data_IF_355793517504
#
_entry.id   IF_355793517504
#
_cell.length_a   1.000
_cell.length_b   1.000
_cell.length_c   1.000
_cell.angle_alpha   90.00
_cell.angle_beta   90.00
_cell.angle_gamma   90.00
#
_symmetry.space_group_name_H-M   'P 1'
#
loop_
_entity.id
_entity.type
_entity.pdbx_description
1 polymer ?
#
# COMPACT_ATOMS: atom_id res chain seq x y z
N UNK A 1 68.09 29.20 7.08
CA UNK A 1 66.64 29.30 5.92
C UNK A 1 65.42 27.58 6.82
N UNK A 2 64.30 28.96 6.76
CA UNK A 2 63.15 27.44 7.26
C UNK A 2 62.63 28.04 5.77
N UNK A 3 61.66 26.77 5.78
CA UNK A 3 60.88 26.22 4.80
C UNK A 3 59.46 26.09 6.03
N UNK A 4 58.41 26.57 5.35
CA UNK A 4 57.11 26.53 5.70
C UNK A 4 56.57 25.64 4.34
N UNK A 5 55.87 24.73 5.37
CA UNK A 5 55.01 24.05 4.55
C UNK A 5 53.52 24.21 4.62
N UNK A 6 52.67 24.64 3.33
CA UNK A 6 51.24 25.34 3.48
C UNK A 6 50.56 23.50 3.40
N UNK A 7 49.46 23.41 4.26
CA UNK A 7 48.46 22.69 4.47
C UNK A 7 47.93 23.04 3.23
N UNK A 8 46.79 22.83 2.33
CA UNK A 8 45.64 23.29 1.61
C UNK A 8 44.52 22.26 1.95
N UNK A 9 43.85 22.75 2.81
CA UNK A 9 42.82 22.08 3.57
C UNK A 9 41.63 22.35 2.46
N UNK A 10 41.26 20.95 1.83
CA UNK A 10 39.89 20.80 1.35
C UNK A 10 38.59 20.54 1.67
N UNK A 11 37.63 21.96 1.53
CA UNK A 11 36.82 21.97 2.22
C UNK A 11 35.33 21.08 2.01
N UNK A 12 34.99 20.02 2.21
CA UNK A 12 33.94 19.38 2.10
C UNK A 12 32.50 19.76 2.52
N UNK A 13 31.99 20.77 1.33
CA UNK A 13 30.87 21.45 1.24
C UNK A 13 29.72 19.93 1.68
N UNK A 14 29.23 20.05 2.97
CA UNK A 14 28.04 18.95 3.64
C UNK A 14 27.03 20.02 2.18
N UNK A 15 25.99 19.77 1.97
CA UNK A 15 24.80 19.98 1.28
C UNK A 15 23.87 19.31 2.50
N UNK A 16 23.14 20.13 3.13
CA UNK A 16 22.23 19.92 4.24
C UNK A 16 21.28 19.96 3.58
N UNK A 17 20.25 18.41 3.02
CA UNK A 17 19.57 18.44 2.22
C UNK A 17 18.62 18.58 3.27
N UNK A 18 17.31 20.08 3.31
CA UNK A 18 16.89 20.08 3.65
C UNK A 18 15.19 19.51 3.67
N UNK A 19 14.97 18.56 5.15
CA UNK A 19 13.64 18.12 4.76
C UNK A 19 12.59 18.93 4.56
N UNK A 20 12.27 19.12 3.73
CA UNK A 20 10.89 19.51 3.34
C UNK A 20 9.89 19.07 4.26
N UNK A 21 8.89 19.94 5.06
CA UNK A 21 7.88 19.27 5.50
C UNK A 21 6.75 18.24 4.99
N UNK A 22 6.72 17.81 5.14
CA UNK A 22 5.34 16.73 4.81
C UNK A 22 4.09 17.48 4.43
N UNK A 23 3.45 17.63 3.50
CA UNK A 23 2.52 18.17 2.48
C UNK A 23 1.49 17.32 3.30
N UNK A 24 0.63 18.40 3.67
CA UNK A 24 -1.13 17.74 4.20
C UNK A 24 -1.99 17.28 3.11
N UNK A 25 -2.63 16.61 3.00
CA UNK A 25 -3.64 15.95 1.98
C UNK A 25 -4.48 16.85 1.56
N UNK A 26 -4.31 16.20 -0.15
CA UNK A 26 -5.45 17.14 -0.52
C UNK A 26 -7.07 16.88 -0.35
N UNK A 27 -7.87 18.02 -1.25
CA UNK A 27 -9.22 18.13 -0.63
C UNK A 27 -9.76 16.89 -1.04
N UNK A 28 -10.48 16.59 0.57
CA UNK A 28 -11.36 15.22 0.25
C UNK A 28 -13.14 15.44 0.24
N UNK A 29 -13.99 15.35 -0.05
CA UNK A 29 -15.00 15.69 0.10
C UNK A 29 -16.46 14.82 -0.25
N UNK A 30 -17.87 14.80 0.82
CA UNK A 30 -18.21 13.45 1.01
C UNK A 30 -18.43 12.67 1.91
N UNK A 31 -18.23 11.31 1.64
CA UNK A 31 -17.86 10.21 2.39
C UNK A 31 -16.21 9.59 2.86
N UNK A 32 -15.20 10.96 3.34
CA UNK A 32 -14.10 10.35 2.96
C UNK A 32 -13.49 9.88 4.27
N UNK A 33 -14.69 9.66 5.93
CA UNK A 33 -14.25 8.74 6.73
C UNK A 33 -14.73 7.40 6.37
N UNK A 34 -14.42 6.44 7.35
CA UNK A 34 -14.44 4.94 6.74
C UNK A 34 -13.95 4.45 5.82
N UNK A 35 -12.43 5.11 6.16
CA UNK A 35 -11.64 4.67 4.87
C UNK A 35 -10.03 3.76 5.46
N UNK A 36 -10.33 2.78 5.52
CA UNK A 36 -8.84 1.92 5.67
C UNK A 36 -8.78 1.19 4.64
N UNK A 37 -7.38 0.82 4.17
CA UNK A 37 -6.44 0.10 3.00
C UNK A 37 -7.57 0.55 1.44
N UNK A 38 -7.60 2.04 1.18
CA UNK A 38 -8.48 2.28 0.12
C UNK A 38 -7.05 1.66 -1.05
N UNK A 39 -7.85 0.94 -2.01
CA UNK A 39 -7.65 1.23 -3.33
C UNK A 39 -8.79 1.74 -4.44
N UNK A 40 -8.11 2.69 -5.40
CA UNK A 40 -8.77 3.66 -6.39
C UNK A 40 -8.59 3.36 -7.48
N UNK A 41 -9.67 3.13 -8.53
CA UNK A 41 -9.12 3.40 -10.27
C UNK A 41 -10.24 4.16 -10.66
N UNK A 42 -10.08 4.52 -11.81
CA UNK A 42 -10.69 5.44 -12.22
C UNK A 42 -11.43 4.84 -13.78
N UNK A 43 -12.86 4.49 -13.97
CA UNK A 43 -13.48 3.59 -14.99
C UNK A 43 -13.25 4.79 -16.00
N UNK A 44 -13.67 3.99 -17.27
CA UNK A 44 -13.45 4.81 -18.81
C UNK A 44 -14.25 5.62 -18.89
N UNK A 45 -15.68 5.79 -18.14
CA UNK A 45 -16.64 7.46 -18.36
C UNK A 45 -16.08 8.59 -17.52
N UNK A 46 -14.68 8.07 -16.89
CA UNK A 46 -14.25 9.28 -16.00
C UNK A 46 -14.91 8.98 -14.55
N UNK A 47 -15.38 8.31 -14.01
CA UNK A 47 -15.80 7.87 -12.56
C UNK A 47 -14.88 7.20 -11.52
N UNK A 48 -14.03 8.02 -10.54
CA UNK A 48 -13.33 7.17 -9.46
C UNK A 48 -13.93 6.27 -8.96
N UNK A 49 -14.20 4.83 -8.59
CA UNK A 49 -14.13 4.46 -7.55
C UNK A 49 -12.94 4.13 -6.58
N UNK A 50 -13.38 4.08 -5.29
CA UNK A 50 -12.31 3.77 -3.60
C UNK A 50 -13.20 2.78 -3.30
N UNK A 51 -12.33 1.44 -3.24
CA UNK A 51 -12.43 0.40 -2.33
C UNK A 51 -11.83 0.33 -1.19
N UNK A 52 -12.23 0.03 0.10
CA UNK A 52 -11.64 -0.19 1.31
C UNK A 52 -12.33 -1.47 1.91
N UNK A 53 -11.11 -1.87 3.17
CA UNK A 53 -11.51 -2.93 4.07
C UNK A 53 -12.35 -2.70 4.63
N UNK A 54 -13.14 -3.79 4.89
CA UNK A 54 -15.02 -3.45 6.02
C UNK A 54 -15.64 -3.95 4.96
N UNK A 55 -16.61 -4.74 6.04
CA UNK A 55 -17.93 -5.12 5.67
C UNK A 55 -18.54 -5.89 4.21
N UNK A 56 -17.23 -6.81 3.81
CA UNK A 56 -17.13 -7.50 2.39
C UNK A 56 -16.59 -6.61 1.59
N UNK A 57 -15.31 -5.47 1.55
CA UNK A 57 -15.06 -4.46 0.75
C UNK A 57 -16.17 -3.65 0.35
N UNK A 58 -15.78 -2.49 1.24
CA UNK A 58 -16.93 -1.33 0.88
C UNK A 58 -16.57 -0.68 -0.51
N UNK A 59 -17.58 0.16 -1.02
CA UNK A 59 -16.95 0.60 -2.75
C UNK A 59 -18.29 1.84 -2.47
N UNK A 60 -17.02 2.95 -2.77
CA UNK A 60 -17.28 4.19 -2.84
C UNK A 60 -17.14 4.92 -4.42
N UNK A 61 -17.62 5.81 -5.21
CA UNK A 61 -17.54 6.50 -5.97
C UNK A 61 -17.64 7.68 -6.06
N UNK A 62 -16.46 8.55 -7.33
CA UNK A 62 -16.70 10.14 -7.13
C UNK A 62 -16.85 10.59 -8.43
N UNK A 63 -17.11 11.61 -8.60
CA UNK A 63 -16.57 12.09 -10.11
C UNK A 63 -15.24 12.54 -10.50
N UNK A 64 -14.46 13.09 -9.24
CA UNK A 64 -13.02 13.63 -9.34
C UNK A 64 -12.53 13.12 -7.74
N UNK A 65 -11.20 12.65 -8.03
CA UNK A 65 -10.40 12.65 -6.88
C UNK A 65 -10.72 12.79 -5.39
N UNK A 66 -11.28 14.35 -5.86
CA UNK A 66 -11.33 14.91 -4.66
C UNK A 66 -13.05 15.25 -4.03
N UNK A 67 -13.83 14.08 -4.49
CA UNK A 67 -15.57 14.09 -4.19
C UNK A 67 -16.20 14.52 -5.02
N UNK A 68 -17.68 14.66 -4.63
CA UNK A 68 -18.25 13.80 -3.57
C UNK A 68 -17.97 12.69 -3.48
N UNK A 69 -17.50 12.13 -2.64
CA UNK A 69 -17.15 10.65 -2.45
C UNK A 69 -18.54 9.92 -2.14
N UNK A 70 -19.20 8.99 -2.31
CA UNK A 70 -20.77 8.24 -2.30
C UNK A 70 -20.52 6.74 -2.18
N UNK A 71 -21.10 6.67 -0.78
CA UNK A 71 -20.92 5.30 -0.78
C UNK A 71 -21.95 4.28 -1.73
N UNK A 72 -22.05 3.34 -2.22
CA UNK A 72 -22.49 2.42 -3.05
C UNK A 72 -22.79 0.76 -2.53
N UNK A 73 -22.42 0.41 -1.82
CA UNK A 73 -22.13 -1.10 -1.69
C UNK A 73 -21.32 -1.71 -0.72
N UNK A 74 -20.83 -3.07 -1.12
CA UNK A 74 -19.33 -4.16 -0.96
C UNK A 74 -19.25 -4.60 -1.84
N UNK A 75 -18.78 -5.30 -1.92
CA UNK A 75 -18.21 -6.25 -3.35
C UNK A 75 -18.10 -7.72 -2.72
N UNK A 76 -18.53 -8.14 -1.74
CA UNK A 76 -18.44 -9.13 -1.31
C UNK A 76 -19.48 -9.01 -0.15
N UNK A 77 -20.78 -8.76 0.01
CA UNK A 77 -21.88 -8.45 0.71
C UNK A 77 -21.91 -9.39 1.15
N UNK A 78 -21.96 -10.59 1.07
CA UNK A 78 -22.48 -12.04 1.90
C UNK A 78 -20.98 -12.90 2.04
N UNK A 79 -19.73 -11.69 2.07
CA UNK A 79 -19.03 -12.67 2.57
C UNK A 79 -17.64 -12.86 1.55
N UNK A 80 -16.41 -13.33 2.02
CA UNK A 80 -15.66 -14.01 0.84
C UNK A 80 -16.22 -15.84 0.67
N UNK A 81 -16.07 -16.37 -0.48
CA UNK A 81 -16.43 -18.11 -0.82
C UNK A 81 -15.05 -18.75 0.35
N UNK A 82 -13.90 -18.36 0.53
CA UNK A 82 -12.63 -19.04 1.20
C UNK A 82 -12.97 -18.76 2.42
N UNK A 83 -12.60 -20.28 2.67
CA UNK A 83 -12.90 -20.83 4.06
C UNK A 83 -11.56 -21.41 4.39
N UNK A 84 -10.84 -20.96 5.73
CA UNK A 84 -9.44 -21.35 5.95
C UNK A 84 -9.62 -22.66 7.42
N UNK A 85 -11.09 -22.26 7.93
CA UNK A 85 -11.17 -22.49 9.41
C UNK A 85 -12.61 -22.26 9.65
N UNK A 86 -13.13 -22.78 10.63
CA UNK A 86 -14.43 -23.59 10.75
C UNK A 86 -15.73 -21.97 11.07
N UNK A 87 -14.96 -21.07 11.63
CA UNK A 87 -15.47 -19.86 11.79
C UNK A 87 -15.41 -18.58 10.75
N UNK A 88 -16.03 -17.92 10.66
CA UNK A 88 -16.02 -16.81 9.30
C UNK A 88 -14.85 -16.05 9.37
N UNK A 89 -15.02 -15.66 7.77
CA UNK A 89 -13.63 -15.02 7.08
C UNK A 89 -14.01 -13.76 7.10
N UNK A 90 -13.21 -12.76 7.11
CA UNK A 90 -13.51 -11.75 6.57
C UNK A 90 -12.53 -10.60 5.45
N UNK A 91 -13.00 -9.66 4.82
CA UNK A 91 -11.89 -9.31 3.68
C UNK A 91 -11.51 -7.88 3.89
N UNK A 92 -10.51 -7.97 3.88
CA UNK A 92 -9.50 -6.70 4.42
C UNK A 92 -8.57 -6.39 2.76
N UNK A 93 -7.72 -5.38 2.90
CA UNK A 93 -6.88 -4.64 1.64
C UNK A 93 -6.85 -4.68 0.53
N UNK A 94 -8.52 -3.81 0.15
CA UNK A 94 -8.40 -4.64 -1.25
C UNK A 94 -7.53 -4.07 -2.37
N UNK A 95 -7.15 -4.40 -3.50
CA UNK A 95 -6.62 -3.88 -4.77
C UNK A 95 -7.03 -4.33 -5.61
N UNK A 96 -7.17 -2.85 -6.84
CA UNK A 96 -8.09 -3.51 -8.05
C UNK A 96 -7.48 -2.93 -9.16
N UNK A 97 -7.66 -3.79 -10.40
CA UNK A 97 -6.78 -3.20 -11.01
C UNK A 97 -7.84 -4.07 -12.72
N UNK A 98 -7.79 -3.00 -13.79
CA UNK A 98 -8.22 -3.24 -14.89
C UNK A 98 -6.88 -4.32 -15.53
N UNK A 99 -7.24 -5.26 -15.97
CA UNK A 99 -6.61 -5.99 -16.97
C UNK A 99 -7.50 -6.62 -18.11
N UNK A 100 -7.21 -6.27 -19.47
CA UNK A 100 -8.13 -6.36 -20.80
C UNK A 100 -9.41 -5.85 -20.55
N UNK A 101 -10.24 -6.46 -20.39
CA UNK A 101 -11.72 -5.68 -20.19
C UNK A 101 -12.47 -5.86 -19.21
N UNK A 102 -11.42 -6.51 -17.99
CA UNK A 102 -11.87 -7.08 -16.61
C UNK A 102 -11.48 -6.23 -15.77
N UNK A 103 -12.29 -5.92 -14.62
CA UNK A 103 -11.68 -5.56 -13.25
C UNK A 103 -11.28 -6.59 -12.46
N UNK A 104 -10.24 -6.51 -11.69
CA UNK A 104 -9.90 -7.70 -11.56
C UNK A 104 -9.11 -7.06 -9.54
N UNK A 105 -10.12 -7.50 -8.44
CA UNK A 105 -10.23 -6.87 -7.19
C UNK A 105 -10.02 -8.22 -6.40
N UNK A 106 -8.50 -8.27 -5.94
CA UNK A 106 -7.80 -8.82 -4.83
C UNK A 106 -8.08 -8.57 -3.46
N UNK A 107 -8.42 -9.52 -2.82
CA UNK A 107 -8.54 -8.88 -0.99
C UNK A 107 -7.93 -10.23 -0.34
N UNK A 108 -7.29 -9.59 0.64
CA UNK A 108 -7.07 -10.62 1.97
C UNK A 108 -8.30 -11.25 2.57
N UNK A 109 -8.17 -12.62 2.46
CA UNK A 109 -9.11 -13.41 3.41
C UNK A 109 -8.65 -13.67 4.41
N UNK A 110 -9.25 -13.23 5.61
CA UNK A 110 -8.96 -13.35 7.07
C UNK A 110 -9.79 -14.24 7.82
N UNK A 111 -9.49 -14.30 9.03
CA UNK A 111 -10.34 -14.42 10.43
C UNK A 111 -11.41 -13.38 10.76
N UNK A 112 -12.53 -13.61 11.01
CA UNK A 112 -13.65 -12.64 11.47
C UNK A 112 -13.58 -12.28 13.08
N UNK A 113 -12.71 -12.30 13.09
CA UNK A 113 -12.19 -11.92 15.01
C UNK A 113 -10.97 -10.95 15.17
N UNK A 114 -11.02 -10.57 16.43
CA UNK A 114 -9.86 -9.50 16.90
C UNK A 114 -8.64 -10.67 16.70
N UNK A 115 -7.53 -9.52 16.73
CA UNK A 115 -6.17 -10.42 15.65
C UNK A 115 -5.93 -11.06 17.63
N UNK A 116 -5.23 -12.09 17.09
CA UNK A 116 -5.27 -13.18 18.00
C UNK A 116 -3.91 -13.83 17.79
N UNK A 117 -2.67 -13.24 17.11
CA UNK A 117 -1.58 -14.17 16.97
C UNK A 117 -1.27 -14.48 15.47
N UNK A 118 -2.62 -15.73 14.59
CA UNK A 118 -2.80 -16.34 13.89
C UNK A 118 -2.19 -15.65 12.70
N UNK A 119 -1.25 -16.67 11.87
CA UNK A 119 -1.11 -16.01 10.64
C UNK A 119 -2.04 -16.93 9.28
N UNK A 120 -3.08 -17.12 9.88
CA UNK A 120 -4.08 -17.37 8.86
C UNK A 120 -4.66 -16.65 7.79
N UNK A 121 -4.05 -16.95 6.77
CA UNK A 121 -4.82 -15.82 5.50
C UNK A 121 -4.54 -16.75 4.13
N UNK A 122 -5.42 -15.72 3.29
CA UNK A 122 -5.48 -16.16 1.94
C UNK A 122 -5.88 -14.62 1.08
N UNK A 123 -5.06 -14.91 -0.21
CA UNK A 123 -5.62 -13.42 -1.39
C UNK A 123 -6.32 -14.24 -2.14
N UNK A 124 -7.50 -13.56 -2.12
CA UNK A 124 -8.66 -13.81 -2.77
C UNK A 124 -8.89 -13.10 -3.90
N UNK A 125 -9.64 -13.06 -5.24
CA UNK A 125 -10.08 -12.52 -6.09
C UNK A 125 -11.21 -12.16 -6.41
N UNK A 126 -12.02 -11.22 -7.05
CA UNK A 126 -13.23 -11.47 -7.34
C UNK A 126 -13.08 -10.45 -8.85
N UNK A 127 -13.74 -10.36 -9.80
CA UNK A 127 -13.94 -10.36 -10.87
C UNK A 127 -15.31 -9.38 -11.41
N UNK A 128 -15.11 -8.37 -11.83
CA UNK A 128 -16.58 -7.63 -12.83
C UNK A 128 -15.95 -6.91 -14.17
N UNK A 129 -17.17 -6.61 -14.77
CA UNK A 129 -17.16 -6.05 -16.44
C UNK A 129 -17.22 -4.38 -16.01
N UNK A 130 -17.70 -4.09 -14.82
CA UNK A 130 -18.08 -3.15 -14.56
C UNK A 130 -17.67 -2.15 -13.14
N UNK A 131 -17.46 -2.98 -12.30
CA UNK A 131 -17.59 -2.30 -10.99
C UNK A 131 -18.35 -2.34 -10.36
N UNK A 132 -19.55 -2.21 -10.87
CA UNK A 132 -21.18 -1.94 -10.22
C UNK A 132 -21.36 -2.59 -8.97
N UNK A 133 -22.16 -2.24 -7.99
CA UNK A 133 -22.54 -3.64 -7.03
C UNK A 133 -23.65 -4.66 -7.86
N UNK A 134 -23.14 -5.87 -7.17
CA UNK A 134 -23.90 -6.92 -7.68
C UNK A 134 -23.16 -7.20 -8.84
N UNK A 135 -22.44 -6.91 -9.71
CA UNK A 135 -21.86 -7.07 -11.06
C UNK A 135 -20.41 -8.29 -10.50
N UNK A 136 -19.98 -8.24 -9.36
CA UNK A 136 -18.97 -8.63 -8.59
C UNK A 136 -19.12 -10.40 -8.41
N UNK A 137 -17.74 -11.00 -9.39
CA UNK A 137 -18.13 -13.08 -8.81
C UNK A 137 -16.79 -12.97 -8.30
N UNK A 138 -17.10 -13.56 -7.07
CA UNK A 138 -15.96 -14.09 -6.30
C UNK A 138 -15.96 -15.44 -6.85
N UNK A 139 -13.97 -15.37 -7.34
CA UNK A 139 -13.42 -16.64 -7.64
C UNK A 139 -12.99 -17.23 -6.95
N UNK A 140 -13.22 -16.69 -5.90
CA UNK A 140 -12.29 -17.48 -4.34
C UNK A 140 -10.71 -17.47 -4.68
N UNK A 141 -9.87 -18.42 -3.47
CA UNK A 141 -8.51 -18.05 -3.51
C UNK A 141 -7.49 -18.12 -4.68
N UNK A 142 -6.92 -17.42 -4.35
CA UNK A 142 -5.81 -17.02 -5.70
C UNK A 142 -4.58 -18.36 -5.89
N UNK A 143 -4.79 -19.05 -4.61
CA UNK A 143 -3.66 -19.98 -4.06
C UNK A 143 -2.64 -19.78 -3.06
N UNK A 144 -2.56 -18.15 -3.16
CA UNK A 144 -1.16 -17.71 -2.00
C UNK A 144 -2.26 -17.27 -0.76
N UNK A 145 -1.52 -18.19 0.38
CA UNK A 145 -2.19 -18.73 1.38
C UNK A 145 -0.88 -19.17 1.96
N UNK A 146 -1.03 -18.25 3.51
CA UNK A 146 -0.63 -18.37 5.01
C UNK A 146 -0.92 -19.24 6.28
N UNK A 147 0.17 -19.97 6.82
CA UNK A 147 -0.35 -20.32 8.09
C UNK A 147 0.48 -20.27 9.30
N UNK A 148 0.36 -20.06 10.39
CA UNK A 148 1.72 -20.02 11.67
C UNK A 148 3.23 -20.21 11.18
N UNK A 149 3.12 -21.17 10.47
CA UNK A 149 4.04 -22.26 9.79
C UNK A 149 5.07 -21.41 8.74
N UNK A 150 4.03 -20.43 7.45
CA UNK A 150 4.24 -19.83 6.87
C UNK A 150 5.92 -18.71 6.82
N UNK A 151 6.54 -17.94 6.02
CA UNK A 151 7.19 -17.60 6.13
C UNK A 151 6.68 -16.33 6.19
N UNK A 152 6.07 -16.15 5.07
CA UNK A 152 5.20 -14.74 4.97
C UNK A 152 3.64 -14.74 5.47
N UNK A 153 3.10 -13.45 6.03
CA UNK A 153 1.52 -13.43 6.04
C UNK A 153 0.55 -13.20 4.76
N UNK A 154 -0.24 -13.82 4.25
CA UNK A 154 -0.85 -13.94 2.92
C UNK A 154 -1.76 -12.81 2.66
N UNK A 155 -1.77 -11.58 2.84
CA UNK A 155 -2.58 -10.42 2.99
C UNK A 155 -1.88 -9.72 2.30
N UNK A 156 -2.33 -8.34 2.01
CA UNK A 156 -2.22 -7.06 1.37
C UNK A 156 -1.96 -7.17 -0.10
N UNK A 157 -2.61 -7.53 -0.68
CA UNK A 157 -2.43 -7.63 -2.25
C UNK A 157 -2.36 -6.40 -2.92
N UNK A 158 -1.12 -6.86 -4.04
CA UNK A 158 -1.39 -5.82 -4.65
C UNK A 158 -0.54 -6.19 -6.20
N UNK A 159 -1.08 -6.07 -7.64
CA UNK A 159 -1.31 -6.79 -8.84
C UNK A 159 -0.46 -5.57 -9.19
N UNK A 160 0.78 -5.92 -9.53
CA UNK A 160 2.14 -5.20 -10.58
C UNK A 160 1.82 -6.32 -12.06
N UNK A 161 2.08 -5.31 -13.02
CA UNK A 161 1.53 -5.50 -14.37
C UNK A 161 3.04 -5.13 -15.31
N UNK A 162 4.18 -5.87 -15.63
CA UNK A 162 5.88 -5.37 -16.05
C UNK A 162 5.60 -6.13 -17.24
N UNK A 163 5.74 -6.10 -18.53
CA UNK A 163 6.19 -6.36 -19.82
C UNK A 163 5.23 -7.62 -19.89
N UNK A 164 3.90 -7.17 -19.41
CA UNK A 164 2.86 -8.63 -19.98
C UNK A 164 2.56 -9.52 -19.18
N UNK A 165 3.79 -9.44 -18.03
CA UNK A 165 3.68 -10.28 -17.03
C UNK A 165 3.24 -10.00 -15.90
N UNK A 166 1.92 -10.68 -15.02
CA UNK A 166 1.66 -10.50 -13.45
C UNK A 166 2.59 -11.13 -12.54
N UNK A 167 2.53 -10.03 -11.63
CA UNK A 167 3.19 -10.11 -10.07
C UNK A 167 2.16 -9.67 -9.42
N UNK A 168 1.69 -10.98 -8.11
CA UNK A 168 0.93 -10.23 -6.86
C UNK A 168 2.62 -10.04 -5.70
N UNK A 169 2.01 -9.50 -5.22
CA UNK A 169 2.96 -8.32 -4.38
C UNK A 169 1.76 -8.30 -3.15
N UNK A 170 3.00 -8.58 -1.47
CA UNK A 170 2.07 -8.93 -0.55
C UNK A 170 2.89 -9.31 0.39
N UNK A 171 2.30 -9.21 1.73
CA UNK A 171 3.09 -9.48 2.81
C UNK A 171 2.88 -8.41 3.86
N UNK A 172 2.76 -9.17 5.30
CA UNK A 172 2.58 -7.75 6.74
C UNK A 172 3.28 -8.76 7.63
N UNK A 173 4.27 -8.05 8.22
CA UNK A 173 5.53 -8.98 9.44
C UNK A 173 5.91 -10.15 9.21
N UNK A 174 6.37 -11.08 10.06
CA UNK A 174 6.95 -12.09 9.34
C UNK A 174 8.24 -11.67 8.87
N UNK A 175 7.85 -12.74 7.77
CA UNK A 175 10.20 -12.52 7.22
C UNK A 175 9.78 -11.22 6.18
N UNK A 176 8.62 -10.34 6.21
CA UNK A 176 8.71 -9.65 5.11
C UNK A 176 7.44 -9.40 3.96
N UNK A 177 8.14 -8.65 2.77
CA UNK A 177 6.90 -8.17 1.89
C UNK A 177 7.31 -9.39 0.55
N UNK A 178 6.41 -10.12 0.11
CA UNK A 178 7.03 -10.84 -1.03
C UNK A 178 6.15 -10.50 -2.46
N UNK A 179 6.55 -11.22 -3.43
CA UNK A 179 6.42 -11.28 -4.79
C UNK A 179 6.18 -12.87 -5.29
N UNK A 180 5.01 -12.76 -5.80
CA UNK A 180 4.79 -13.80 -6.84
C UNK A 180 4.45 -14.08 -7.90
N UNK A 181 4.92 -15.03 -9.11
CA UNK A 181 4.18 -14.74 -10.58
C UNK A 181 2.83 -15.23 -10.59
N UNK A 182 2.05 -14.67 -11.07
CA UNK A 182 0.65 -14.74 -11.68
C UNK A 182 0.38 -15.25 -13.03
N UNK A 183 -0.77 -16.29 -13.13
CA UNK A 183 -1.00 -16.95 -13.99
C UNK A 183 -1.30 -15.59 -14.97
N UNK A 184 -1.53 -16.13 -16.46
CA UNK A 184 -2.79 -15.04 -17.60
C UNK A 184 -3.80 -16.04 -17.71
N UNK A 185 -5.27 -15.33 -17.26
CA UNK A 185 -5.58 -14.47 -16.49
C UNK A 185 -4.87 -14.01 -15.33
N UNK A 186 -4.93 -13.04 -14.35
CA UNK A 186 -4.47 -13.23 -13.23
C UNK A 186 -5.00 -13.66 -11.47
N UNK A 187 -6.07 -15.01 -12.09
CA UNK A 187 -6.26 -15.63 -11.33
C UNK A 187 -5.91 -16.68 -10.06
N UNK A 188 -4.33 -17.21 -10.62
CA UNK A 188 -3.78 -17.66 -9.88
C UNK A 188 -2.49 -17.81 -10.19
N UNK A 189 -1.53 -18.10 -8.44
CA UNK A 189 -0.14 -17.75 -8.58
C UNK A 189 0.56 -19.09 -9.10
N UNK A 190 1.81 -18.87 -9.80
CA UNK A 190 2.42 -19.77 -10.54
C UNK A 190 3.20 -20.38 -9.45
N UNK A 191 3.02 -21.91 -9.06
CA UNK A 191 3.78 -22.55 -8.08
C UNK A 191 5.09 -22.20 -7.90
N UNK A 192 5.90 -21.96 -6.72
CA UNK A 192 7.22 -21.74 -6.24
C UNK A 192 7.78 -20.62 -6.99
N UNK A 193 7.46 -19.60 -7.24
CA UNK A 193 7.68 -18.65 -7.59
C UNK A 193 7.52 -17.00 -6.62
N UNK A 194 7.70 -17.32 -5.14
CA UNK A 194 7.88 -16.76 -4.11
C UNK A 194 9.55 -16.16 -4.12
N UNK A 195 9.41 -14.33 -4.32
CA UNK A 195 10.67 -13.82 -3.61
C UNK A 195 10.43 -12.86 -2.79
N UNK A 196 11.61 -12.79 -1.95
CA UNK A 196 11.22 -11.73 -0.43
C UNK A 196 11.80 -10.15 -1.62
N UNK A 197 11.08 -8.99 -1.16
CA UNK A 197 11.27 -7.94 -1.93
C UNK A 197 11.39 -6.69 -0.85
N UNK A 198 10.82 -6.79 0.68
CA UNK A 198 11.43 -6.26 1.52
C UNK A 198 11.61 -7.09 3.01
N UNK A 199 12.24 -6.27 3.84
CA UNK A 199 12.35 -7.02 5.29
C UNK A 199 13.24 -6.03 6.71
N UNK A 200 11.77 -5.47 7.42
CA UNK A 200 12.37 -4.99 8.55
C UNK A 200 13.28 -5.68 9.61
N UNK A 201 14.60 -6.12 10.38
CA UNK A 201 15.01 -6.81 11.00
C UNK A 201 14.76 -6.52 12.33
N UNK A 202 14.26 -5.17 12.41
CA UNK A 202 14.39 -4.69 14.05
C UNK A 202 12.82 -4.92 14.72
N UNK A 203 12.80 -5.43 16.15
CA UNK A 203 11.62 -5.27 16.36
C UNK A 203 10.71 -6.49 16.07
N UNK A 204 9.49 -6.47 15.71
CA UNK A 204 8.30 -7.03 15.40
C UNK A 204 7.90 -7.04 13.81
N UNK A 205 9.52 -6.77 13.13
CA UNK A 205 9.09 -6.88 11.64
C UNK A 205 7.97 -5.72 10.90
N UNK A 206 7.48 -4.73 11.63
CA UNK A 206 6.71 -3.95 11.51
C UNK A 206 6.53 -3.10 10.14
N UNK A 207 6.39 -4.02 8.75
CA UNK A 207 6.31 -3.38 7.48
C UNK A 207 5.08 -4.03 6.95
N UNK A 208 4.29 -3.75 6.08
CA UNK A 208 2.89 -3.76 5.60
C UNK A 208 2.34 -3.34 3.89
N UNK A 209 1.58 -3.71 3.70
CA UNK A 209 0.50 -2.72 2.60
C UNK A 209 1.46 -2.57 1.74
N UNK A 210 1.76 -3.68 0.55
CA UNK A 210 3.39 -3.16 -0.31
C UNK A 210 2.49 -2.96 -1.24
N UNK A 211 3.07 -1.61 -2.62
CA UNK A 211 2.36 -1.37 -3.92
C UNK A 211 3.31 -1.35 -4.18
N UNK A 212 3.65 -1.85 -5.63
CA UNK A 212 4.45 -1.93 -6.30
C UNK A 212 4.14 -0.58 -8.02
N UNK A 213 4.66 0.57 -7.88
CA UNK A 213 4.91 1.16 -9.11
C UNK A 213 5.57 1.85 -10.34
N UNK A 214 5.78 1.85 -11.81
CA UNK A 214 6.32 1.62 -12.77
C UNK A 214 6.64 3.25 -12.63
N UNK A 215 7.95 4.23 -12.65
CA UNK A 215 8.04 4.95 -12.96
C UNK A 215 9.49 5.43 -13.55
N UNK A 216 9.23 5.95 -15.20
CA UNK A 216 10.75 5.89 -16.02
C UNK A 216 10.99 4.21 -16.45
N UNK A 217 12.59 4.69 -15.45
CA UNK A 217 13.24 3.36 -15.53
C UNK A 217 13.16 2.61 -14.31
N UNK A 218 12.29 2.79 -13.28
CA UNK A 218 12.43 1.99 -11.95
C UNK A 218 10.90 1.55 -11.48
N UNK A 219 11.33 0.43 -10.81
CA UNK A 219 9.77 0.22 -9.99
C UNK A 219 10.12 0.64 -8.84
N UNK A 220 9.03 1.05 -8.07
CA UNK A 220 9.03 1.82 -6.65
C UNK A 220 7.83 0.76 -6.06
N UNK A 221 9.10 0.32 -5.07
CA UNK A 221 8.06 -0.53 -3.95
C UNK A 221 7.66 0.29 -2.74
N UNK A 222 6.35 0.90 -2.96
CA UNK A 222 5.93 1.32 -1.51
C UNK A 222 5.28 0.68 -0.46
N UNK A 223 5.54 0.97 0.95
CA UNK A 223 5.22 0.13 1.61
C UNK A 223 4.81 0.79 2.92
N UNK A 224 3.88 0.76 3.90
CA UNK A 224 3.77 0.88 5.23
C UNK A 224 4.68 0.03 6.33
N UNK A 225 5.22 1.03 7.26
CA UNK A 225 6.10 0.77 8.35
C UNK A 225 5.67 1.25 9.35
N UNK A 226 5.84 0.27 10.38
CA UNK A 226 5.50 0.84 12.10
C UNK A 226 4.07 -0.01 12.13
N UNK A 227 3.38 0.77 13.55
CA UNK A 227 2.57 -0.27 13.94
C UNK A 227 1.19 0.68 13.60
N UNK A 228 -0.24 -0.41 12.75
CA UNK A 228 -1.13 0.66 12.93
C UNK A 228 -2.21 0.06 13.56
N UNK A 229 -3.41 0.58 13.22
CA UNK A 229 -4.82 -0.05 13.13
C UNK A 229 -5.53 0.27 15.05
N UNK A 230 -4.47 -0.06 16.03
CA UNK A 230 -5.58 0.63 17.35
C UNK A 230 -5.27 1.73 17.86
N UNK A 231 -4.79 2.72 17.51
CA UNK A 231 -4.34 4.27 17.80
C UNK A 231 -5.62 4.54 19.13
N UNK A 232 -7.06 4.82 18.65
CA UNK A 232 -8.09 4.97 19.58
C UNK A 232 -7.97 4.16 21.36
N UNK A 233 -7.23 2.71 21.28
CA UNK A 233 -6.65 2.15 22.72
C UNK A 233 -5.51 2.13 22.70
N UNK A 234 -4.74 1.79 22.16
CA UNK A 234 -3.31 2.13 22.50
C UNK A 234 -2.42 2.62 20.82
N UNK A 235 -1.82 3.60 21.68
CA UNK A 235 -0.81 4.66 20.57
C UNK A 235 0.98 3.98 20.69
N UNK A 236 1.17 3.97 19.74
CA UNK A 236 2.92 3.21 19.59
C UNK A 236 3.40 4.70 19.98
N UNK A 237 4.91 4.50 20.39
CA UNK A 237 5.58 5.75 20.59
C UNK A 237 5.92 6.48 20.04
N UNK A 238 5.91 7.89 19.97
CA UNK A 238 5.95 8.64 18.67
C UNK A 238 7.29 8.53 17.88
N UNK A 239 7.07 8.17 16.73
CA UNK A 239 8.06 7.59 15.49
C UNK A 239 8.16 6.40 14.96
N UNK A 240 7.23 5.62 16.19
CA UNK A 240 6.73 3.72 15.98
C UNK A 240 5.44 3.77 15.13
N UNK A 241 4.26 4.83 15.34
CA UNK A 241 3.40 4.91 14.37
C UNK A 241 3.58 4.43 12.80
N UNK A 242 2.66 4.56 11.94
CA UNK A 242 2.27 3.92 10.72
C UNK A 242 2.83 4.83 10.00
N UNK A 243 3.73 4.79 9.02
CA UNK A 243 4.37 5.48 7.78
C UNK A 243 4.65 5.00 6.75
N UNK A 244 4.76 5.99 5.50
CA UNK A 244 4.81 5.06 3.93
C UNK A 244 6.54 5.74 3.76
N UNK A 245 6.85 4.38 3.64
CA UNK A 245 8.38 4.24 2.77
C UNK A 245 8.13 3.75 1.82
N UNK A 246 9.41 3.90 0.92
CA UNK A 246 9.66 4.05 -0.93
C UNK A 246 11.02 3.38 -0.74
N UNK A 247 11.37 2.06 -1.46
CA UNK A 247 12.36 1.01 -2.03
C UNK A 247 12.14 1.48 -4.12
N UNK A 248 13.25 1.41 -4.50
CA UNK A 248 13.53 1.28 -5.92
C UNK A 248 14.36 0.42 -6.71
N UNK A 249 13.73 -0.32 -6.97
CA UNK A 249 15.02 -1.43 -8.52
C UNK A 249 14.54 -1.05 -9.83
N UNK A 250 15.69 -1.46 -10.88
CA UNK A 250 15.45 -1.23 -12.21
C UNK A 250 14.27 -2.32 -12.28
N UNK A 251 13.93 -2.55 -13.85
CA UNK A 251 13.12 -3.66 -14.56
C UNK A 251 13.87 -5.22 -14.43
N UNK A 252 13.11 -6.32 -13.58
CA UNK A 252 13.89 -6.96 -13.61
C UNK A 252 15.16 -7.56 -12.67
N UNK A 253 15.46 -6.38 -11.91
CA UNK A 253 16.36 -6.59 -10.89
C UNK A 253 15.67 -6.39 -9.67
N UNK A 254 15.58 -7.52 -8.36
CA UNK A 254 15.36 -7.88 -7.45
C UNK A 254 15.65 -6.78 -5.97
N UNK A 255 16.69 -6.38 -6.31
CA UNK A 255 17.87 -6.06 -5.26
C UNK A 255 17.29 -4.28 -5.11
N UNK A 256 15.64 -3.98 -4.51
CA UNK A 256 15.50 -2.98 -4.32
C UNK A 256 16.14 -2.64 -2.70
N UNK A 257 16.44 -0.87 -3.12
CA UNK A 257 17.21 -0.14 -1.88
C UNK A 257 17.10 1.32 -2.11
N UNK A 258 16.69 2.02 -0.89
CA UNK A 258 16.49 3.53 -0.64
C UNK A 258 17.47 4.17 -1.03
N UNK A 259 16.85 5.56 -0.86
CA UNK A 259 17.81 7.01 -0.85
C UNK A 259 19.67 6.74 -0.83
N UNK A 260 19.79 5.74 0.51
CA UNK A 260 20.93 5.97 0.42
C UNK A 260 21.97 4.69 0.05
N UNK A 261 21.20 3.96 -0.86
CA UNK A 261 21.81 2.52 -0.78
C UNK A 261 21.21 1.35 -0.25
N UNK A 262 21.04 1.40 0.89
CA UNK A 262 20.64 0.27 1.87
C UNK A 262 19.80 -0.71 0.94
N UNK A 263 19.75 -1.89 1.35
CA UNK A 263 18.82 -2.82 0.59
C UNK A 263 17.74 -2.90 1.46
N UNK A 264 16.14 -3.43 0.71
CA UNK A 264 15.17 -3.13 1.37
C UNK A 264 14.83 -4.40 2.63
N UNK A 265 15.75 -5.29 1.70
CA UNK A 265 15.27 -6.84 2.68
C UNK A 265 16.71 -6.81 4.00
N UNK A 266 17.14 -5.58 4.08
CA UNK A 266 18.33 -5.39 5.06
C UNK A 266 17.49 -4.25 6.32
N UNK A 267 16.72 -3.76 6.04
CA UNK A 267 15.80 -2.53 6.51
C UNK A 267 15.80 -1.56 5.90
N UNK A 268 16.03 -1.10 4.21
CA UNK A 268 16.33 0.16 3.84
C UNK A 268 15.02 0.50 3.32
N UNK A 269 14.90 1.84 3.86
CA UNK A 269 13.35 2.44 3.25
C UNK A 269 13.58 4.05 3.12
N UNK A 270 13.22 5.14 1.86
CA UNK A 270 13.28 6.05 2.51
C UNK A 270 11.75 6.77 2.83
N UNK A 271 11.53 7.44 3.97
CA UNK A 271 11.14 7.97 3.95
C UNK A 271 9.69 9.08 3.07
N UNK A 272 8.81 8.76 2.95
CA UNK A 272 7.78 9.37 1.60
C UNK A 272 6.73 10.37 2.63
N UNK A 273 5.97 9.55 3.68
CA UNK A 273 4.81 10.64 4.21
C UNK A 273 4.93 9.79 5.45
N UNK A 274 5.29 10.77 6.61
CA UNK A 274 4.96 10.39 8.21
C UNK A 274 3.85 11.69 8.91
N UNK A 275 3.52 10.71 10.27
CA UNK A 275 2.70 11.61 10.85
C UNK A 275 3.36 13.33 10.96
N UNK A 276 2.41 14.13 10.65
CA UNK A 276 2.65 15.54 10.85
C UNK A 276 1.64 16.45 10.78
N UNK A 277 1.27 17.47 11.57
CA UNK A 277 0.06 18.46 11.81
C UNK A 277 -0.92 17.54 12.00
N UNK A 278 -1.83 17.25 11.90
CA UNK A 278 -3.01 16.59 12.25
C UNK A 278 -2.64 15.04 11.51
N UNK A 279 -2.26 14.82 10.41
CA UNK A 279 -1.96 13.46 9.89
C UNK A 279 -1.14 12.93 10.88
N UNK A 280 -2.02 12.11 11.50
CA UNK A 280 -1.58 10.80 12.31
C UNK A 280 -1.71 9.49 11.63
N UNK A 281 -0.58 8.87 11.64
CA UNK A 281 -0.27 7.06 11.20
C UNK A 281 -0.61 6.88 9.68
N UNK A 282 -0.41 7.34 8.45
CA UNK A 282 -0.49 7.59 7.43
C UNK A 282 -0.01 5.80 6.69
N UNK A 283 -0.97 5.55 6.49
CA UNK A 283 -0.15 4.04 5.57
C UNK A 283 -1.95 3.53 4.64
N UNK A 284 -1.16 1.91 4.64
CA UNK A 284 -2.37 1.16 3.92
C UNK A 284 -2.41 2.19 1.84
N UNK A 285 -1.44 2.60 1.77
CA UNK A 285 -1.06 3.29 0.40
C UNK A 285 -1.20 2.39 -0.85
N UNK A 286 -1.33 2.96 -1.72
CA UNK A 286 -0.55 3.14 -3.02
C UNK A 286 -0.66 4.09 -4.21
N UNK A 287 -0.11 3.98 -5.22
CA UNK A 287 0.37 5.11 -6.30
C UNK A 287 -0.92 4.80 -7.49
N UNK A 288 -1.23 5.67 -7.59
CA UNK A 288 -2.03 5.83 -8.73
C UNK A 288 -1.74 7.09 -10.03
N UNK A 289 -1.88 6.71 -11.64
CA UNK A 289 -1.08 7.60 -12.50
C UNK A 289 -2.56 8.19 -12.82
N UNK A 290 -2.82 9.75 -12.11
CA UNK A 290 -4.04 10.36 -12.17
C UNK A 290 -3.93 11.28 -13.73
N UNK A 291 -5.15 11.13 -14.04
CA UNK A 291 -4.77 11.80 -15.81
C UNK A 291 -4.37 13.61 -15.72
N UNK A 292 -4.95 14.45 -14.59
CA UNK A 292 -5.12 15.58 -13.79
C UNK A 292 -3.60 16.08 -13.14
N UNK A 293 -3.32 15.11 -12.13
CA UNK A 293 -2.39 15.16 -11.38
C UNK A 293 -1.09 14.48 -11.82
N UNK A 294 -0.94 13.70 -12.69
CA UNK A 294 0.37 12.35 -12.94
C UNK A 294 0.42 11.68 -11.73
N UNK A 295 1.38 11.42 -11.69
CA UNK A 295 1.62 10.20 -9.81
C UNK A 295 1.18 10.91 -8.46
N UNK A 296 -0.72 9.73 -7.75
CA UNK A 296 -0.46 10.26 -7.09
C UNK A 296 -0.43 9.31 -5.82
N UNK A 297 -0.18 9.83 -4.38
CA UNK A 297 -0.22 8.69 -3.47
C UNK A 297 -1.59 8.92 -2.56
N UNK A 298 -2.22 7.56 -2.70
CA UNK A 298 -3.53 7.56 -2.03
C UNK A 298 -3.48 6.70 -0.86
N UNK A 299 -4.09 7.12 0.73
CA UNK A 299 -3.73 6.55 1.53
C UNK A 299 -4.65 6.63 2.70
N UNK A 300 -5.01 5.44 4.03
CA UNK A 300 -5.75 5.91 4.65
C UNK A 300 -4.98 6.83 5.99
N UNK A 301 -5.78 7.68 6.99
CA UNK A 301 -5.12 8.59 7.95
C UNK A 301 -5.77 8.40 9.23
N UNK A 302 -5.55 8.45 10.31
CA UNK A 302 -6.28 9.39 11.45
C UNK A 302 -6.29 11.03 11.47
N UNK A 303 -7.24 12.00 11.23
CA UNK A 303 -6.79 13.16 11.13
C UNK A 303 -7.64 13.54 12.98
N UNK A 304 -6.46 13.91 13.59
CA UNK A 304 -6.21 14.05 15.08
C UNK A 304 -7.40 15.24 15.34
N UNK A 305 -7.94 16.13 14.91
CA UNK A 305 -9.40 16.69 14.77
C UNK A 305 -10.31 16.15 15.27
N UNK A 306 -10.59 14.76 13.98
CA UNK A 306 -11.92 14.23 14.42
C UNK A 306 -12.14 12.85 15.13
N UNK A 307 -11.11 12.11 15.54
CA UNK A 307 -10.68 11.16 16.19
C UNK A 307 -9.65 9.94 15.75
N UNK A 308 -9.64 9.07 16.52
CA UNK A 308 -8.62 8.33 16.54
C UNK A 308 -9.35 6.52 16.11
N UNK A 309 -10.19 6.66 16.15
CA UNK A 309 -11.51 4.99 15.70
C UNK A 309 -11.18 4.99 14.36
N UNK A 310 -11.76 3.70 13.82
CA UNK A 310 -11.65 3.08 13.30
C UNK A 310 -12.31 3.73 11.83
N UNK A 311 -13.45 3.96 12.03
CA UNK A 311 -14.25 4.76 11.25
C UNK A 311 -14.28 6.02 10.67
N UNK A 312 -13.46 6.58 11.85
CA UNK A 312 -13.03 8.19 11.58
C UNK A 312 -11.66 8.17 11.07
N UNK A 313 -10.63 7.15 10.77
CA UNK A 313 -10.38 6.88 9.09
C UNK A 313 -10.08 7.88 7.80
N UNK A 314 -9.31 8.93 7.43
CA UNK A 314 -9.91 9.00 6.67
C UNK A 314 -9.12 9.13 5.04
N UNK A 315 -9.64 8.96 4.26
CA UNK A 315 -9.07 8.76 2.51
C UNK A 315 -7.81 10.09 2.64
N UNK A 316 -7.20 9.88 2.41
CA UNK A 316 -5.74 10.71 2.03
C UNK A 316 -5.03 10.35 0.29
N UNK A 317 -4.47 12.06 0.05
CA UNK A 317 -4.07 11.91 -1.36
C UNK A 317 -3.00 12.85 -1.38
N UNK A 318 -2.01 13.10 -1.55
CA UNK A 318 -0.86 13.77 -2.56
C UNK A 318 -0.73 13.76 -3.82
N UNK A 319 -0.06 14.51 -4.59
CA UNK A 319 0.88 14.61 -5.57
C UNK A 319 2.29 14.17 -5.24
N UNK A 320 2.80 13.19 -6.11
CA UNK A 320 4.11 12.21 -6.21
C UNK A 320 4.87 13.27 -6.97
N UNK A 321 6.40 14.24 -7.07
CA UNK A 321 7.47 14.56 -7.57
C UNK A 321 8.24 13.21 -7.58
N UNK A 322 9.09 12.97 -8.53
CA UNK A 322 9.57 12.20 -8.69
C UNK A 322 11.20 12.79 -9.28
N UNK A 323 11.31 13.72 -9.67
CA UNK A 323 12.00 15.25 -10.23
C UNK A 323 13.51 14.75 -9.52
N UNK A 324 13.54 14.37 -8.03
CA UNK A 324 14.63 13.96 -7.27
C UNK A 324 15.52 12.54 -7.67
N UNK A 325 14.49 11.72 -8.36
CA UNK A 325 15.15 10.40 -8.50
C UNK A 325 14.15 9.43 -7.26
N UNK A 326 13.57 10.68 -6.72
CA UNK A 326 13.05 9.60 -5.45
C UNK A 326 11.67 10.32 -5.20
N UNK A 327 11.09 9.70 -4.69
CA UNK A 327 9.12 10.45 -4.81
C UNK A 327 9.13 11.45 -3.22
N UNK A 328 8.68 12.37 -3.70
CA UNK A 328 8.23 13.54 -2.56
C UNK A 328 6.78 13.72 -2.16
N UNK A 329 5.98 13.74 -1.55
CA UNK A 329 4.73 14.56 -1.57
C UNK A 329 4.75 15.88 -2.10
N UNK A 330 3.76 16.72 -2.53
CA UNK A 330 3.40 17.56 -3.04
C UNK A 330 2.24 18.13 -3.26
N UNK A 331 1.84 19.80 -2.91
CA UNK A 331 0.66 20.18 -2.89
C UNK A 331 0.28 19.65 -4.42
N UNK A 332 -1.43 19.66 -4.41
CA UNK A 332 -2.25 19.22 -5.14
C UNK A 332 -2.25 20.22 -6.63
#
# INVERSE_FOLDING_TARGET
>A
MAKFSSITTLGISMLSMTTGAYVNPGACSGVCVNTHDPSIIRRADGTYFRFSTGGGIAVHSAPDLTGPWEYKGAVLPDGTNIKLWDGKMDAWAPDVHLVGDTYYLYYSAVRDVAFDGHNLAAIGVATSTTMDIGSWKDLGSTGIQSNDSSEFNAIDPDLFVEDGRNYMIFGSYEEGLYQAAMNNPPTSVVPDSYAKLAYEPVGIHAEEGANMFKYGDYNYLFFSHGVCCSFDTKKPAAGEEYKIKVCRSKSGVMDFRDSEGKLCTEGGGTVVLASHGDVYGPGGQGVYDDPTYGPILYYHYVNTTIGYADGQKQFGWNKLDFSSGWPVTTLA
#
